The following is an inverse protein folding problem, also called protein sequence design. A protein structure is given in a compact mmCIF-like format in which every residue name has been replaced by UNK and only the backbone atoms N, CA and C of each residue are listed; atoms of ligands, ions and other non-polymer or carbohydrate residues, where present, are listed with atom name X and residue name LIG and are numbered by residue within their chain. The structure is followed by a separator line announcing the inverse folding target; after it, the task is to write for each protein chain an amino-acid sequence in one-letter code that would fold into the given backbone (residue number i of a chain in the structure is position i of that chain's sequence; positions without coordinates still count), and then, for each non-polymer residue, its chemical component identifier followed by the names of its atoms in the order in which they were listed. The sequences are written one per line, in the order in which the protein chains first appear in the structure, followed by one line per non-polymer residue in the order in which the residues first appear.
data_IF_138408634621
#
_entry.id   IF_138408634621
#
_cell.length_a   1.000
_cell.length_b   1.000
_cell.length_c   1.000
_cell.angle_alpha   90.00
_cell.angle_beta   90.00
_cell.angle_gamma   90.00
#
_symmetry.space_group_name_H-M   'P 1'
#
loop_
_entity.id
_entity.type
_entity.pdbx_description
1 polymer ?
#
# COMPACT_ATOMS: atom_id res chain seq x y z
N UNK A 1 60.48 -39.36 35.85
CA UNK A 1 59.17 -39.79 35.65
C UNK A 1 58.17 -38.68 35.80
N UNK A 2 57.51 -38.01 35.22
CA UNK A 2 56.29 -38.37 34.46
C UNK A 2 56.36 -37.51 32.97
N UNK A 3 55.80 -38.40 31.89
CA UNK A 3 55.90 -38.24 30.25
C UNK A 3 55.00 -37.24 29.99
N UNK A 4 55.06 -35.90 29.77
CA UNK A 4 54.38 -35.24 28.43
C UNK A 4 53.23 -36.28 27.82
N UNK A 5 52.53 -35.74 27.39
CA UNK A 5 51.56 -35.86 26.32
C UNK A 5 51.16 -34.59 25.57
N UNK A 6 51.41 -34.11 24.80
CA UNK A 6 50.66 -33.27 24.02
C UNK A 6 49.72 -34.01 23.00
N UNK A 7 48.62 -33.45 23.02
CA UNK A 7 47.13 -33.27 22.56
C UNK A 7 46.95 -32.12 21.67
N UNK A 8 47.19 -32.42 20.10
CA UNK A 8 46.91 -31.68 18.72
C UNK A 8 45.66 -30.53 19.07
N UNK A 9 46.09 -29.81 19.10
CA UNK A 9 44.92 -28.62 18.61
C UNK A 9 44.31 -28.71 17.37
N UNK A 10 43.21 -29.32 17.14
CA UNK A 10 42.12 -29.09 15.65
C UNK A 10 41.70 -27.80 15.79
N UNK A 11 42.16 -26.87 15.42
CA UNK A 11 40.98 -25.61 14.81
C UNK A 11 40.54 -25.86 14.13
N UNK A 12 38.89 -26.06 14.41
CA UNK A 12 37.96 -26.19 13.38
C UNK A 12 37.86 -24.81 12.66
N UNK A 13 38.33 -24.30 11.43
CA UNK A 13 38.22 -23.38 10.76
C UNK A 13 36.55 -23.71 10.41
N UNK A 14 35.84 -22.89 11.29
CA UNK A 14 34.46 -22.40 10.34
C UNK A 14 34.27 -21.44 9.42
N UNK A 15 34.19 -22.36 8.15
CA UNK A 15 33.86 -22.27 6.57
C UNK A 15 32.72 -20.97 6.84
N UNK A 16 32.65 -20.06 7.07
CA UNK A 16 32.22 -18.66 6.58
C UNK A 16 31.79 -19.14 4.91
N UNK A 17 31.20 -19.84 5.16
CA UNK A 17 30.19 -19.85 3.44
C UNK A 17 29.38 -18.41 3.45
N UNK A 18 30.05 -17.49 2.92
CA UNK A 18 29.90 -16.27 2.07
C UNK A 18 29.16 -16.68 0.64
N UNK A 19 27.57 -16.60 1.16
CA UNK A 19 26.74 -17.04 -0.19
C UNK A 19 26.94 -15.92 -0.99
N UNK A 20 28.14 -16.02 -1.75
CA UNK A 20 28.02 -15.19 -3.40
C UNK A 20 26.86 -15.02 -3.61
N UNK A 21 26.36 -14.19 -3.56
CA UNK A 21 25.14 -13.87 -4.52
C UNK A 21 25.53 -14.09 -6.25
N UNK A 22 25.31 -15.06 -6.97
CA UNK A 22 25.41 -15.28 -7.90
C UNK A 22 24.46 -14.16 -9.19
N UNK A 23 25.38 -13.30 -9.74
CA UNK A 23 24.16 -12.25 -10.43
C UNK A 23 24.66 -13.14 -11.53
N UNK A 24 23.52 -13.67 -12.18
CA UNK A 24 22.74 -14.14 -13.64
C UNK A 24 24.08 -13.41 -14.52
N UNK A 25 25.17 -13.87 -15.16
CA UNK A 25 25.89 -13.29 -16.20
C UNK A 25 24.75 -12.87 -17.51
N UNK A 26 25.41 -12.22 -18.82
CA UNK A 26 24.61 -12.32 -19.73
C UNK A 26 23.83 -13.41 -20.08
N UNK A 27 22.89 -13.68 -20.60
CA UNK A 27 21.92 -14.48 -21.24
C UNK A 27 21.74 -14.26 -22.87
N UNK A 28 22.62 -15.73 -23.55
CA UNK A 28 23.09 -14.93 -24.76
C UNK A 28 23.33 -13.45 -25.47
N UNK A 29 24.07 -13.51 -24.25
CA UNK A 29 24.65 -11.30 -25.01
C UNK A 29 23.68 -10.07 -25.03
N UNK A 30 22.71 -10.96 -24.10
CA UNK A 30 21.28 -9.51 -23.31
C UNK A 30 21.74 -9.18 -22.02
N UNK A 31 21.57 -7.92 -21.58
CA UNK A 31 22.03 -7.17 -20.33
C UNK A 31 23.50 -7.28 -19.62
N UNK A 32 23.66 -6.91 -18.69
CA UNK A 32 24.74 -6.94 -18.14
C UNK A 32 24.87 -7.01 -16.26
N UNK A 33 25.42 -7.66 -15.85
CA UNK A 33 25.23 -7.82 -14.36
C UNK A 33 25.29 -6.36 -13.39
N UNK A 34 23.94 -5.93 -12.82
CA UNK A 34 24.40 -4.39 -12.39
C UNK A 34 24.91 -4.65 -10.74
N UNK A 35 25.78 -3.77 -10.23
CA UNK A 35 25.99 -3.33 -9.47
C UNK A 35 24.89 -3.37 -7.94
N UNK A 36 25.55 -3.63 -6.75
CA UNK A 36 24.67 -3.02 -5.30
C UNK A 36 24.47 -1.88 -5.39
N UNK A 37 25.75 -0.78 -6.11
CA UNK A 37 25.91 1.08 -5.85
C UNK A 37 24.71 1.43 -6.79
N UNK A 38 24.45 0.44 -8.17
CA UNK A 38 23.63 1.10 -9.46
C UNK A 38 22.55 0.61 -9.07
N UNK A 39 21.70 -0.50 -7.68
CA UNK A 39 20.51 -0.88 -7.36
C UNK A 39 19.94 -0.31 -6.46
N UNK A 40 21.01 0.43 -5.27
CA UNK A 40 20.73 1.17 -4.06
C UNK A 40 19.54 2.72 -4.10
N UNK A 41 20.04 3.11 -5.47
CA UNK A 41 18.78 4.52 -5.26
C UNK A 41 17.38 3.70 -6.46
N UNK A 42 17.43 2.66 -6.43
CA UNK A 42 15.87 2.29 -7.23
C UNK A 42 15.13 1.42 -6.00
N UNK A 43 16.16 0.21 -5.30
CA UNK A 43 15.62 -0.67 -4.25
C UNK A 43 15.43 0.34 -2.83
N UNK A 44 13.98 0.77 -3.30
CA UNK A 44 13.45 1.68 -2.13
C UNK A 44 12.18 1.07 -1.66
N UNK A 45 11.84 0.39 -2.09
CA UNK A 45 10.68 -0.42 -2.06
C UNK A 45 10.52 -1.07 -0.34
N UNK A 46 9.19 -1.00 0.12
CA UNK A 46 9.37 -1.22 1.39
C UNK A 46 7.63 -2.27 2.15
N UNK A 47 8.03 -3.29 2.01
CA UNK A 47 6.74 -4.24 2.32
C UNK A 47 5.81 -4.14 3.72
N UNK A 48 5.03 -4.81 3.55
CA UNK A 48 4.08 -4.58 4.49
C UNK A 48 4.18 -5.26 5.77
N UNK A 49 5.20 -5.82 6.33
CA UNK A 49 5.42 -6.37 7.19
C UNK A 49 6.90 -4.99 7.89
N UNK A 50 7.11 -4.13 7.18
CA UNK A 50 7.73 -3.59 7.01
C UNK A 50 9.57 -3.51 6.82
N UNK A 51 9.55 -4.66 5.80
CA UNK A 51 10.88 -5.09 5.47
C UNK A 51 11.21 -3.76 4.62
N UNK A 52 12.71 -3.68 4.72
CA UNK A 52 13.21 -2.24 3.80
C UNK A 52 12.87 -1.36 4.63
N UNK A 53 12.40 -0.72 5.41
CA UNK A 53 12.03 0.27 6.10
C UNK A 53 13.84 1.31 6.58
N UNK A 54 13.81 2.22 6.16
CA UNK A 54 15.03 3.05 6.24
C UNK A 54 15.17 3.36 7.55
N UNK A 55 16.13 3.77 8.11
CA UNK A 55 16.77 4.00 9.21
C UNK A 55 15.80 5.86 9.03
N UNK A 56 15.66 6.11 10.28
CA UNK A 56 14.81 7.42 10.35
C UNK A 56 13.32 7.71 11.45
N UNK A 57 12.91 8.65 11.99
CA UNK A 57 11.80 8.88 12.58
C UNK A 57 11.15 10.16 12.44
N UNK A 58 9.91 10.44 12.56
CA UNK A 58 9.11 11.80 12.53
C UNK A 58 8.08 11.51 13.51
N UNK A 59 7.97 12.86 14.47
CA UNK A 59 6.79 12.87 15.00
C UNK A 59 5.29 13.33 14.74
N UNK A 60 3.90 13.04 14.96
CA UNK A 60 2.62 13.52 14.73
C UNK A 60 3.28 15.23 14.17
N UNK A 61 3.45 15.72 15.36
CA UNK A 61 3.98 17.71 15.13
C UNK A 61 4.57 17.83 14.05
N UNK A 62 5.89 17.13 13.70
CA UNK A 62 6.20 17.36 12.50
C UNK A 62 6.15 17.30 11.31
N UNK A 63 5.42 16.05 10.68
CA UNK A 63 4.34 15.89 9.97
C UNK A 63 3.20 16.54 9.15
N UNK A 64 2.46 17.06 10.55
CA UNK A 64 1.50 18.34 10.69
C UNK A 64 2.18 19.29 9.52
N UNK A 65 3.88 19.90 10.06
CA UNK A 65 3.95 21.10 9.52
C UNK A 65 4.38 20.79 7.69
N UNK A 66 5.08 19.47 7.81
CA UNK A 66 4.94 18.88 6.58
C UNK A 66 3.98 18.89 5.69
N UNK A 67 2.60 18.41 6.62
CA UNK A 67 1.21 18.23 5.65
C UNK A 67 0.85 19.21 4.99
N UNK A 68 0.91 20.35 6.14
CA UNK A 68 0.00 21.66 5.27
C UNK A 68 0.80 22.84 4.27
N UNK A 69 2.22 22.15 4.41
CA UNK A 69 3.32 22.84 3.76
C UNK A 69 3.18 22.64 2.04
N UNK A 70 2.69 20.61 2.18
CA UNK A 70 3.19 20.03 0.99
C UNK A 70 1.58 19.38 0.46
N UNK A 71 1.15 18.73 1.60
CA UNK A 71 0.38 17.91 0.78
C UNK A 71 -1.48 18.62 1.18
N UNK A 72 -1.77 19.66 2.12
CA UNK A 72 -2.98 20.28 2.39
C UNK A 72 -3.56 20.70 0.87
N UNK A 73 -2.80 21.40 -0.27
CA UNK A 73 -3.35 22.12 -1.43
C UNK A 73 -4.07 20.98 -2.08
N UNK A 74 -4.21 20.04 -2.04
CA UNK A 74 -4.77 18.77 -2.73
C UNK A 74 -5.32 18.30 -1.64
N UNK A 75 -5.25 17.40 -0.70
CA UNK A 75 -5.55 16.61 0.24
C UNK A 75 -6.54 17.32 1.39
N UNK A 76 -7.01 18.70 1.27
CA UNK A 76 -7.27 19.29 2.43
C UNK A 76 -6.42 19.48 3.58
N UNK A 77 -7.28 20.55 4.62
CA UNK A 77 -6.21 20.96 5.83
C UNK A 77 -6.20 19.89 7.06
N UNK A 78 -7.53 19.51 6.97
CA UNK A 78 -7.77 18.20 7.54
C UNK A 78 -7.87 16.78 6.91
N UNK A 79 -7.45 16.37 5.70
CA UNK A 79 -7.40 15.28 5.15
C UNK A 79 -8.64 14.98 4.87
N UNK A 80 -9.62 16.23 4.08
CA UNK A 80 -10.88 16.55 3.22
C UNK A 80 -11.25 15.88 2.30
N UNK A 81 -9.99 16.00 1.18
CA UNK A 81 -9.94 15.90 -0.24
C UNK A 81 -10.12 17.07 -0.66
N UNK A 82 -9.13 17.52 -1.48
CA UNK A 82 -10.29 18.99 -2.57
C UNK A 82 -10.81 18.66 -3.74
N UNK A 83 -11.47 19.28 -4.26
CA UNK A 83 -12.51 18.71 -5.49
C UNK A 83 -11.86 17.52 -6.53
N UNK A 84 -11.63 16.60 -6.70
CA UNK A 84 -11.55 15.65 -7.46
C UNK A 84 -10.05 15.18 -7.08
N UNK A 85 -9.60 15.43 -5.73
CA UNK A 85 -8.03 15.08 -5.09
C UNK A 85 -8.73 14.13 -3.89
N UNK A 86 -7.84 12.40 -3.35
CA UNK A 86 -7.98 11.71 -2.80
C UNK A 86 -8.38 12.71 -0.89
N UNK A 87 -9.27 12.41 -0.36
CA UNK A 87 -9.32 12.29 1.16
C UNK A 87 -8.49 11.53 1.36
N UNK A 88 -8.04 11.59 2.95
CA UNK A 88 -7.55 10.92 3.86
C UNK A 88 -8.14 10.04 4.69
N UNK A 89 -9.42 10.45 4.84
CA UNK A 89 -10.68 9.66 6.23
C UNK A 89 -11.63 9.49 5.13
N UNK A 90 -11.92 8.36 5.58
CA UNK A 90 -12.76 7.23 4.98
C UNK A 90 -14.10 7.47 6.16
N UNK A 91 -15.48 6.64 5.80
CA UNK A 91 -16.19 6.17 6.59
C UNK A 91 -15.59 5.65 7.75
N UNK A 92 -16.28 5.98 8.98
CA UNK A 92 -15.77 4.17 9.80
C UNK A 92 -16.00 2.68 9.19
N UNK A 93 -15.04 1.88 9.49
CA UNK A 93 -14.90 0.42 8.98
C UNK A 93 -16.44 -0.08 9.46
N UNK A 94 -16.76 -0.24 10.44
CA UNK A 94 -18.69 -0.28 10.28
C UNK A 94 -19.49 -0.05 9.56
N UNK A 95 -19.32 1.12 9.22
CA UNK A 95 -20.27 1.83 8.70
C UNK A 95 -19.86 1.66 6.89
N UNK A 96 -17.89 1.20 6.76
CA UNK A 96 -18.00 0.81 5.44
C UNK A 96 -18.90 -0.30 5.23
N UNK A 97 -18.58 -1.41 5.91
CA UNK A 97 -18.82 -2.66 6.47
C UNK A 97 -20.35 -2.59 5.67
N UNK A 98 -21.59 -1.83 6.35
CA UNK A 98 -23.15 -1.67 6.58
C UNK A 98 -23.21 -1.46 4.96
N UNK A 99 -22.44 -0.35 4.24
CA UNK A 99 -22.70 -0.09 3.01
C UNK A 99 -22.64 -0.66 2.13
N UNK A 100 -21.58 -1.40 2.15
CA UNK A 100 -21.19 -2.54 1.01
C UNK A 100 -22.02 -3.94 1.18
N UNK A 101 -22.86 -4.11 2.29
CA UNK A 101 -23.91 -4.88 2.44
C UNK A 101 -25.30 -4.62 1.66
N UNK A 102 -25.47 -2.65 1.65
CA UNK A 102 -26.26 -2.38 1.19
C UNK A 102 -26.12 -2.21 -0.31
N UNK A 103 -25.14 -2.71 -1.33
CA UNK A 103 -24.74 -2.31 -2.30
C UNK A 103 -24.42 -0.91 -2.70
N UNK A 104 -23.72 -0.27 -1.62
CA UNK A 104 -23.92 1.18 -1.65
C UNK A 104 -22.11 1.18 -1.66
N UNK A 105 -21.31 0.64 -2.10
CA UNK A 105 -19.84 1.08 -1.85
C UNK A 105 -19.53 1.99 -2.82
N UNK A 106 -18.89 3.32 -3.06
CA UNK A 106 -18.30 4.09 -3.73
C UNK A 106 -16.56 4.69 -2.94
N UNK A 107 -16.10 5.38 -3.61
CA UNK A 107 -14.72 5.48 -3.77
C UNK A 107 -14.81 6.58 -2.94
N UNK A 108 -15.62 7.17 -2.48
CA UNK A 108 -16.26 8.51 -2.09
C UNK A 108 -16.05 8.62 -0.52
N UNK A 109 -16.55 6.89 0.09
CA UNK A 109 -16.48 6.57 1.56
C UNK A 109 -15.24 5.91 2.07
N UNK A 110 -14.56 5.91 1.26
CA UNK A 110 -12.90 5.15 1.20
C UNK A 110 -11.75 6.23 1.81
N UNK A 111 -11.18 5.33 2.53
CA UNK A 111 -9.78 6.45 3.04
C UNK A 111 -8.42 5.77 3.82
N UNK A 112 -7.71 5.95 4.25
CA UNK A 112 -6.89 5.66 5.00
C UNK A 112 -7.10 4.65 5.62
N UNK A 113 -7.89 5.18 7.10
CA UNK A 113 -9.03 4.14 8.08
C UNK A 113 -9.69 3.10 7.86
N UNK A 114 -10.24 3.05 6.29
CA UNK A 114 -10.95 1.87 6.32
C UNK A 114 -10.59 0.85 5.38
N UNK A 115 -9.71 1.19 4.75
CA UNK A 115 -9.05 0.68 3.24
C UNK A 115 -7.63 0.10 3.46
N UNK A 116 -6.42 1.04 3.99
CA UNK A 116 -5.29 0.29 3.89
C UNK A 116 -5.45 -0.79 5.04
N UNK A 117 -4.31 -1.74 4.60
CA UNK A 117 -4.17 -2.85 5.46
C UNK A 117 -3.02 -2.63 6.07
N UNK A 118 -2.05 -2.29 6.03
CA UNK A 118 -0.35 -1.94 6.78
C UNK A 118 0.23 -0.79 6.23
N UNK A 119 0.52 -0.09 7.58
CA UNK A 119 1.34 1.01 7.84
C UNK A 119 2.72 1.26 7.14
N UNK A 120 3.40 0.37 7.30
CA UNK A 120 4.54 0.23 6.05
C UNK A 120 3.83 0.93 4.83
N UNK A 121 2.85 0.16 4.48
CA UNK A 121 2.88 0.47 2.53
C UNK A 121 2.19 2.16 2.20
N UNK A 122 1.70 2.57 3.52
CA UNK A 122 1.38 3.85 3.05
C UNK A 122 2.95 4.69 3.82
N UNK A 123 3.46 4.39 4.50
CA UNK A 123 5.25 4.81 4.34
C UNK A 123 5.50 4.81 2.33
N UNK A 124 5.77 3.73 2.66
CA UNK A 124 6.32 3.50 1.02
C UNK A 124 5.58 4.44 -0.21
N UNK A 125 4.66 4.33 0.03
CA UNK A 125 3.87 5.33 -1.01
C UNK A 125 4.00 6.51 -1.16
N UNK A 126 4.04 6.91 0.15
CA UNK A 126 3.94 8.76 0.58
C UNK A 126 6.04 8.77 -0.03
N UNK A 127 6.85 8.37 0.66
CA UNK A 127 8.53 8.10 0.10
C UNK A 127 8.43 8.49 -1.21
N UNK A 128 7.81 7.17 -1.89
CA UNK A 128 8.45 7.12 -3.41
C UNK A 128 7.38 7.73 -4.16
N UNK A 129 5.87 8.58 -3.91
CA UNK A 129 5.38 8.96 -5.10
C UNK A 129 4.78 10.27 -4.37
N UNK A 130 4.98 10.81 -3.34
CA UNK A 130 4.08 11.87 -2.60
C UNK A 130 5.66 12.54 -2.47
N UNK A 131 5.17 14.01 -2.41
CA UNK A 131 4.23 15.00 -3.20
C UNK A 131 3.79 14.83 -4.46
N UNK A 132 3.10 14.63 -5.30
CA UNK A 132 2.34 14.29 -6.55
C UNK A 132 2.90 15.07 -7.55
N UNK A 133 3.26 16.39 -7.03
CA UNK A 133 4.07 17.42 -8.09
C UNK A 133 5.93 17.22 -8.22
N UNK A 134 6.20 16.41 -6.97
CA UNK A 134 7.70 16.27 -6.55
C UNK A 134 7.74 15.08 -5.60
N UNK A 135 8.08 13.73 -6.77
CA UNK A 135 8.31 12.62 -5.84
C UNK A 135 9.67 12.18 -5.40
N UNK A 136 9.63 11.56 -4.45
CA UNK A 136 10.88 11.09 -3.89
C UNK A 136 11.54 12.51 -3.27
N UNK A 137 11.06 13.69 -2.77
CA UNK A 137 11.50 14.88 -2.49
C UNK A 137 11.84 14.84 -0.95
N UNK A 138 10.68 13.73 -0.25
CA UNK A 138 10.92 13.63 1.03
C UNK A 138 12.33 13.21 1.28
N UNK A 139 12.78 13.02 2.62
CA UNK A 139 13.78 12.42 3.59
C UNK A 139 13.19 11.95 4.19
N UNK A 140 14.05 10.79 4.55
CA UNK A 140 13.39 9.69 5.23
C UNK A 140 12.25 9.63 6.42
N UNK A 141 13.15 10.93 7.26
CA UNK A 141 12.45 11.63 8.38
C UNK A 141 11.22 11.95 8.27
N UNK A 142 11.23 12.88 7.04
CA UNK A 142 10.23 13.55 6.57
C UNK A 142 9.05 12.92 6.27
N UNK A 143 9.52 11.51 5.50
CA UNK A 143 8.48 10.60 5.15
C UNK A 143 7.55 9.87 6.51
N UNK A 144 8.55 9.86 7.30
CA UNK A 144 8.35 8.97 8.76
C UNK A 144 6.97 10.19 9.62
N UNK A 145 7.36 11.36 9.26
CA UNK A 145 6.84 12.20 10.27
C UNK A 145 5.22 12.75 9.24
N UNK A 146 5.31 12.70 7.80
CA UNK A 146 4.16 12.58 7.23
C UNK A 146 3.21 11.51 7.04
N UNK A 147 4.05 10.23 7.61
CA UNK A 147 3.35 9.14 7.70
C UNK A 147 2.10 8.95 9.21
N UNK A 148 3.04 9.65 9.85
CA UNK A 148 2.28 9.85 11.32
C UNK A 148 1.65 10.48 11.40
N UNK A 149 1.35 11.50 11.06
CA UNK A 149 0.20 12.94 11.21
C UNK A 149 -0.54 12.11 10.05
N UNK A 150 -0.39 11.54 8.92
CA UNK A 150 -2.15 10.95 7.73
C UNK A 150 -2.32 9.66 9.06
N UNK A 151 -1.53 8.87 9.71
CA UNK A 151 -2.39 7.61 10.66
C UNK A 151 -2.84 8.54 11.73
N UNK A 152 -2.49 10.09 12.39
CA UNK A 152 -3.59 10.57 13.17
C UNK A 152 -4.64 11.68 12.56
N UNK A 153 -4.13 11.62 11.35
CA UNK A 153 -5.44 12.34 10.85
C UNK A 153 -6.43 11.14 10.88
N UNK A 154 -6.62 10.28 9.65
CA UNK A 154 -6.94 8.70 9.96
C UNK A 154 -7.40 8.74 10.98
N UNK A 155 -7.47 9.07 12.05
CA UNK A 155 -7.89 7.94 13.26
C UNK A 155 -7.54 6.92 13.87
N UNK A 156 -6.29 6.18 13.08
CA UNK A 156 -5.50 5.14 13.61
C UNK A 156 -4.75 5.06 15.04
N UNK A 157 -4.51 6.47 15.05
CA UNK A 157 -3.57 7.20 16.35
C UNK A 157 -3.83 8.03 16.71
N UNK A 158 -4.01 7.90 17.97
CA UNK A 158 -4.75 9.34 18.88
C UNK A 158 -3.89 10.20 19.26
N UNK A 159 -2.46 9.99 19.74
CA UNK A 159 -1.73 10.50 20.62
C UNK A 159 -0.73 11.12 19.45
N UNK A 160 -1.15 13.09 20.04
CA UNK A 160 -0.94 13.68 19.08
C UNK A 160 1.21 13.87 19.78
N UNK A 161 1.75 13.27 20.28
CA UNK A 161 3.18 13.58 20.58
C UNK A 161 3.89 12.08 20.07
N UNK A 162 2.76 11.63 19.68
CA UNK A 162 3.58 10.08 19.00
C UNK A 162 4.68 10.40 18.18
N UNK A 163 5.83 9.22 18.08
CA UNK A 163 6.99 9.30 17.27
C UNK A 163 6.90 8.53 16.35
N UNK A 164 6.65 8.31 15.22
CA UNK A 164 6.49 7.07 14.50
C UNK A 164 8.51 7.10 13.52
N UNK A 165 8.87 5.38 13.82
CA UNK A 165 9.72 4.55 13.40
C UNK A 165 9.87 3.54 12.50
N UNK A 166 10.60 2.94 11.90
CA UNK A 166 10.47 1.52 12.12
C UNK A 166 9.56 0.30 12.52
N UNK A 167 10.27 0.56 14.02
CA UNK A 167 9.21 -0.05 14.73
C UNK A 167 7.81 -0.03 15.42
N UNK A 168 7.50 1.31 15.58
CA UNK A 168 6.15 2.14 15.49
C UNK A 168 5.06 1.75 14.07
N UNK A 169 6.01 1.76 13.46
CA UNK A 169 4.84 1.64 11.88
C UNK A 169 4.45 0.03 11.89
N UNK A 170 5.32 -0.85 11.92
CA UNK A 170 5.53 -2.51 12.15
C UNK A 170 4.26 -2.78 13.07
N UNK A 171 4.17 -2.05 14.37
CA UNK A 171 3.31 -2.19 15.44
C UNK A 171 1.89 -1.80 15.15
N UNK A 172 1.67 -0.78 14.42
CA UNK A 172 0.64 -0.28 13.92
C UNK A 172 -0.44 -1.18 12.80
N UNK A 173 -1.60 -1.42 13.96
CA UNK A 173 -2.77 -2.31 13.61
C UNK A 173 -3.79 -1.68 12.26
N UNK A 174 -4.22 -1.89 11.42
CA UNK A 174 -4.45 -0.76 10.35
C UNK A 174 -5.96 -1.81 10.70
N UNK A 175 -6.84 -0.66 10.58
CA UNK A 175 -8.10 -1.28 11.09
C UNK A 175 -8.77 -2.24 9.92
N UNK A 176 -8.22 -2.45 8.38
CA UNK A 176 -8.46 -2.82 7.20
C UNK A 176 -8.24 -4.04 7.39
N UNK A 177 -6.88 -4.56 7.41
CA UNK A 177 -6.24 -5.80 7.18
C UNK A 177 -7.18 -6.76 7.24
N UNK A 178 -8.17 -6.76 7.72
CA UNK A 178 -8.86 -8.52 8.10
C UNK A 178 -10.36 -8.57 6.57
N UNK A 179 -9.92 -7.31 6.26
CA UNK A 179 -11.21 -6.82 4.86
C UNK A 179 -10.32 -8.06 3.44
N UNK A 180 -9.01 -8.21 3.33
CA UNK A 180 -8.27 -8.86 2.22
C UNK A 180 -8.18 -10.14 2.45
N UNK A 181 -7.93 -11.04 1.19
CA UNK A 181 -7.91 -12.41 1.65
C UNK A 181 -7.07 -12.83 -0.02
N UNK A 182 -6.61 -13.54 -0.15
CA UNK A 182 -6.03 -13.96 -1.14
C UNK A 182 -6.86 -14.43 -2.57
N UNK A 183 -7.30 -14.11 -3.71
CA UNK A 183 -8.14 -14.47 -4.87
C UNK A 183 -8.49 -15.97 -4.92
N UNK A 184 -9.32 -16.52 -4.62
CA UNK A 184 -9.63 -17.95 -4.48
C UNK A 184 -10.26 -18.91 -5.79
N UNK A 185 -10.59 -17.60 -6.85
CA UNK A 185 -11.35 -18.20 -7.53
C UNK A 185 -10.81 -18.92 -8.59
N UNK A 186 -11.56 -19.88 -9.44
CA UNK A 186 -12.75 -19.52 -9.17
C UNK A 186 -13.61 -20.45 -7.74
N UNK A 187 -14.26 -19.13 -7.71
CA UNK A 187 -15.03 -19.32 -6.49
C UNK A 187 -16.96 -20.37 -6.61
N UNK A 188 -17.42 -20.14 -7.83
CA UNK A 188 -18.39 -20.75 -8.40
C UNK A 188 -18.03 -21.99 -9.39
N UNK A 189 -18.90 -22.98 -9.03
CA UNK A 189 -18.99 -24.16 -9.77
C UNK A 189 -20.20 -24.36 -11.16
N UNK A 190 -20.23 -22.84 -11.88
CA UNK A 190 -21.39 -22.91 -12.67
C UNK A 190 -21.02 -23.47 -14.37
N UNK A 191 -22.13 -24.57 -14.41
CA UNK A 191 -22.13 -25.08 -15.67
C UNK A 191 -22.81 -23.87 -17.21
N UNK A 192 -21.83 -23.47 -17.74
CA UNK A 192 -22.48 -22.72 -19.53
C UNK A 192 -23.98 -23.64 -19.16
N UNK A 193 -25.20 -22.48 -19.52
CA UNK A 193 -25.94 -23.33 -20.29
C UNK A 193 -26.06 -22.52 -21.87
N UNK A 194 -26.26 -24.10 -22.98
CA UNK A 194 -26.07 -24.01 -24.48
C UNK A 194 -27.08 -24.12 -25.23
N UNK A 195 -27.89 -24.46 -24.80
CA UNK A 195 -29.49 -24.30 -24.99
C UNK A 195 -30.53 -23.81 -24.20
N UNK A 196 -31.72 -23.49 -24.95
CA UNK A 196 -33.12 -22.58 -24.40
C UNK A 196 -33.06 -21.75 -22.79
N UNK A 197 -31.56 -21.54 -22.77
CA UNK A 197 -31.18 -20.93 -21.48
C UNK A 197 -32.32 -19.76 -20.51
N UNK A 198 -33.07 -18.83 -21.64
CA UNK A 198 -34.06 -17.99 -21.12
C UNK A 198 -35.86 -18.79 -21.92
N UNK A 199 -36.26 -18.46 -20.35
CA UNK A 199 -37.64 -18.89 -20.54
C UNK A 199 -38.68 -17.64 -21.02
N UNK A 200 -37.73 -16.42 -21.34
CA UNK A 200 -38.57 -15.12 -21.60
C UNK A 200 -37.57 -14.66 -23.07
N UNK A 201 -38.13 -14.16 -23.86
CA UNK A 201 -37.16 -13.10 -24.01
C UNK A 201 -36.81 -11.54 -23.56
N UNK A 202 -35.00 -11.36 -23.68
CA UNK A 202 -34.37 -10.59 -23.09
C UNK A 202 -34.94 -9.19 -23.54
N UNK A 203 -35.12 -8.23 -22.68
CA UNK A 203 -35.50 -6.72 -22.36
C UNK A 203 -34.54 -5.81 -22.55
N UNK A 204 -34.13 -4.85 -23.44
CA UNK A 204 -33.25 -3.55 -23.07
C UNK A 204 -33.23 -3.13 -21.93
N UNK A 205 -32.78 -2.91 -20.90
CA UNK A 205 -33.29 -2.40 -19.57
C UNK A 205 -32.45 -0.96 -19.53
N UNK A 206 -31.19 -0.30 -20.15
CA UNK A 206 -30.65 1.17 -20.78
C UNK A 206 -29.93 0.40 -21.61
N UNK A 207 -29.45 1.73 -22.43
CA UNK A 207 -28.78 1.98 -23.58
C UNK A 207 -27.69 3.08 -22.95
N UNK A 208 -26.35 2.93 -22.99
CA UNK A 208 -25.13 3.76 -22.47
C UNK A 208 -25.15 4.44 -24.18
N UNK A 209 -25.81 5.56 -24.70
CA UNK A 209 -25.76 6.55 -25.59
C UNK A 209 -26.74 7.63 -24.63
N UNK A 210 -26.05 8.93 -24.40
CA UNK A 210 -27.02 10.18 -24.74
C UNK A 210 -25.92 11.28 -25.55
N UNK A 211 -25.85 11.37 -26.39
CA UNK A 211 -25.44 12.14 -27.21
C UNK A 211 -24.27 11.49 -27.44
N UNK A 212 -23.22 12.44 -28.70
CA UNK A 212 -21.85 11.70 -29.60
C UNK A 212 -20.79 11.64 -28.16
N UNK A 213 -20.79 11.50 -26.97
CA UNK A 213 -19.36 11.05 -26.01
C UNK A 213 -20.03 10.34 -25.16
N UNK A 214 -19.48 8.73 -25.38
CA UNK A 214 -19.41 7.55 -24.61
C UNK A 214 -18.97 7.51 -23.05
N UNK A 215 -19.74 8.83 -21.99
CA UNK A 215 -19.69 8.45 -21.06
C UNK A 215 -21.24 9.39 -20.45
N UNK A 216 -22.24 9.66 -21.38
CA UNK A 216 -23.50 9.86 -21.02
C UNK A 216 -24.20 8.67 -20.10
N UNK A 217 -24.67 9.14 -18.70
CA UNK A 217 -25.65 8.50 -17.83
C UNK A 217 -26.61 7.23 -18.87
N UNK A 218 -26.54 6.32 -18.23
CA UNK A 218 -27.82 5.15 -18.49
C UNK A 218 -28.84 5.77 -18.15
N UNK A 219 -29.87 6.44 -19.04
CA UNK A 219 -31.10 6.34 -18.55
C UNK A 219 -31.74 5.04 -18.74
N UNK A 220 -32.45 4.74 -17.71
CA UNK A 220 -33.63 3.20 -17.12
C UNK A 220 -34.62 3.65 -18.45
N UNK A 221 -35.03 2.73 -19.12
CA UNK A 221 -36.17 3.06 -20.24
C UNK A 221 -37.66 2.98 -19.00
N UNK A 222 -38.51 3.89 -19.69
CA UNK A 222 -39.20 4.60 -18.64
C UNK A 222 -39.30 5.66 -17.75
N UNK A 223 -38.30 6.19 -17.79
CA UNK A 223 -37.71 7.40 -16.60
C UNK A 223 -37.71 8.57 -18.17
N UNK A 224 -38.35 9.65 -17.97
CA UNK A 224 -38.47 11.05 -18.94
C UNK A 224 -37.82 12.09 -17.80
#
# INVERSE_FOLDING_TARGET
MFKSKTSKSALVAGLLAASSVAFAGPYDGIGKSITAEAIAPWDISVFFDGENLPAGKGSVADGEHIYQAKCAMCHGEFGEGAKGYPKMLGDPLEQLHARAKADEDTVGIRGINNLWGHAPTLYDYIRRAMPFFAPQSLSADEAYATTCYVLYLAEIVDDSNMVCDANALKAIKMPAVDNYYTDNRPDVKNARCMNNCMKEAPVVKGKAVIGDVSVGAVKKVGEE
#
